data_IF_673346646720
#
_entry.id   IF_673346646720
#
_cell.length_a   1.000
_cell.length_b   1.000
_cell.length_c   1.000
_cell.angle_alpha   90.00
_cell.angle_beta   90.00
_cell.angle_gamma   90.00
#
_symmetry.space_group_name_H-M   'P 1'
#
loop_
_entity.id
_entity.type
_entity.pdbx_description
1 polymer ?
#
# COMPACT_ATOMS: atom_id res chain seq x y z
N UNK A 1 7.84 39.20 -4.23
CA UNK A 1 8.13 38.47 -5.29
C UNK A 1 8.98 36.80 -4.92
N UNK A 2 7.75 35.97 -5.37
CA UNK A 2 8.42 34.32 -5.51
C UNK A 2 10.22 34.41 -4.85
N UNK A 3 10.20 33.54 -4.51
CA UNK A 3 11.94 32.77 -4.55
C UNK A 3 11.87 31.83 -5.27
N UNK A 4 13.21 32.05 -6.52
CA UNK A 4 13.01 30.67 -7.14
C UNK A 4 13.39 29.79 -6.65
N UNK A 5 12.82 28.47 -6.71
CA UNK A 5 13.50 26.79 -6.40
C UNK A 5 14.73 26.21 -6.27
N UNK A 6 15.20 26.45 -5.18
CA UNK A 6 16.85 26.32 -5.18
C UNK A 6 16.28 24.94 -5.74
N UNK A 7 17.43 24.59 -6.77
CA UNK A 7 17.80 23.43 -7.97
C UNK A 7 18.31 22.55 -6.96
N UNK A 8 19.73 22.62 -6.35
CA UNK A 8 20.19 21.49 -5.70
C UNK A 8 18.78 20.70 -4.64
N UNK A 9 18.28 21.47 -3.99
CA UNK A 9 16.82 21.34 -2.70
C UNK A 9 16.30 20.16 -3.80
N UNK A 10 15.56 20.79 -4.92
CA UNK A 10 14.32 19.99 -5.41
C UNK A 10 15.51 18.93 -6.06
N UNK A 11 16.41 18.62 -6.75
CA UNK A 11 17.41 17.61 -7.04
C UNK A 11 17.40 16.54 -5.63
N UNK A 12 17.73 16.97 -4.65
CA UNK A 12 17.57 16.14 -3.36
C UNK A 12 16.40 15.35 -3.27
N UNK A 13 15.36 16.03 -3.01
CA UNK A 13 14.21 15.57 -3.13
C UNK A 13 13.85 14.77 -4.10
N UNK A 14 13.80 14.97 -5.36
CA UNK A 14 13.78 13.85 -6.20
C UNK A 14 14.11 12.77 -6.55
N UNK A 15 15.73 12.64 -5.66
CA UNK A 15 16.50 11.65 -5.40
C UNK A 15 15.98 10.92 -4.36
N UNK A 16 15.84 11.20 -3.38
CA UNK A 16 14.90 10.85 -1.91
C UNK A 16 13.38 9.71 -2.42
N UNK A 17 13.02 10.70 -3.16
CA UNK A 17 11.81 10.37 -3.55
C UNK A 17 12.19 9.08 -4.07
N UNK A 18 12.69 8.82 -5.15
CA UNK A 18 13.31 8.30 -6.46
C UNK A 18 13.60 6.85 -5.14
N UNK A 19 14.78 6.82 -4.31
CA UNK A 19 15.34 6.06 -3.32
C UNK A 19 14.05 5.28 -2.76
N UNK A 20 12.67 6.31 -2.40
CA UNK A 20 11.96 4.94 -1.51
C UNK A 20 11.00 4.54 -2.10
N UNK A 21 10.79 4.48 -3.63
CA UNK A 21 9.53 4.00 -4.60
C UNK A 21 10.50 2.69 -4.93
N UNK A 22 11.91 3.04 -5.25
CA UNK A 22 12.98 1.60 -5.31
C UNK A 22 12.57 0.56 -4.17
N UNK A 23 13.05 0.79 -3.01
CA UNK A 23 12.66 0.82 -2.17
C UNK A 23 11.12 -0.02 -1.66
N UNK A 24 9.96 0.54 -1.54
CA UNK A 24 9.04 -0.12 -1.46
C UNK A 24 8.51 -0.81 -2.72
N UNK A 25 9.15 -1.01 -4.14
CA UNK A 25 8.95 -2.16 -4.76
C UNK A 25 10.22 -3.25 -5.07
N UNK A 26 11.23 -2.99 -4.47
CA UNK A 26 12.21 -4.26 -3.78
C UNK A 26 11.05 -4.62 -2.60
N UNK A 27 11.22 -4.11 -1.79
CA UNK A 27 10.21 -4.54 -0.74
C UNK A 27 8.79 -5.60 -1.13
N UNK A 28 8.05 -4.54 -2.02
CA UNK A 28 6.81 -5.93 -2.15
C UNK A 28 7.30 -6.84 -3.13
N UNK A 29 8.26 -6.67 -4.17
CA UNK A 29 8.80 -8.29 -4.94
C UNK A 29 9.34 -8.82 -3.67
N UNK A 30 10.20 -8.78 -2.95
CA UNK A 30 10.63 -9.78 -2.12
C UNK A 30 9.39 -10.58 -1.26
N UNK A 31 8.62 -9.66 -0.77
CA UNK A 31 7.60 -10.41 0.09
C UNK A 31 6.73 -11.63 -1.05
N UNK A 32 6.30 -10.94 -2.03
CA UNK A 32 5.66 -12.11 -3.44
C UNK A 32 6.53 -13.01 -3.64
N UNK A 33 8.32 -12.95 -3.62
CA UNK A 33 8.84 -14.07 -3.94
C UNK A 33 8.76 -14.66 -2.48
N UNK A 34 8.61 -14.96 -1.42
CA UNK A 34 8.56 -15.34 0.17
C UNK A 34 7.18 -15.86 -0.32
N UNK A 35 5.86 -15.15 -0.55
CA UNK A 35 5.06 -15.55 -0.43
C UNK A 35 4.55 -17.25 -1.42
N UNK A 36 5.60 -16.61 -2.69
CA UNK A 36 5.09 -17.91 -3.87
C UNK A 36 6.06 -18.97 -2.80
N UNK A 37 7.21 -18.80 -2.30
CA UNK A 37 7.83 -20.43 -2.14
C UNK A 37 6.78 -21.08 -1.02
N UNK A 38 6.19 -20.11 0.52
CA UNK A 38 5.78 -20.25 1.29
C UNK A 38 4.28 -21.27 0.42
N UNK A 39 3.61 -20.81 -0.40
CA UNK A 39 2.31 -21.80 -1.15
C UNK A 39 2.87 -23.16 -1.76
N UNK A 40 4.61 -23.22 -2.08
CA UNK A 40 4.91 -24.50 -2.37
C UNK A 40 5.21 -25.35 -1.04
N UNK A 41 5.24 -24.77 -0.02
CA UNK A 41 5.61 -25.69 1.24
C UNK A 41 4.14 -26.33 1.61
N UNK A 42 4.66 -27.68 1.89
CA UNK A 42 3.26 -28.69 1.90
C UNK A 42 2.99 -28.28 3.40
N UNK A 43 4.10 -27.94 4.29
CA UNK A 43 3.60 -27.51 6.38
C UNK A 43 2.86 -26.08 5.77
N UNK A 44 2.68 -25.46 4.92
CA UNK A 44 1.63 -24.15 4.68
C UNK A 44 0.53 -25.00 3.85
N UNK A 45 0.27 -25.55 2.84
CA UNK A 45 -0.77 -26.00 2.07
C UNK A 45 -0.94 -27.21 1.96
N UNK A 46 -1.02 -27.97 2.73
CA UNK A 46 -0.70 -29.71 2.85
C UNK A 46 -0.61 -30.26 1.16
N UNK A 47 -1.72 -30.71 1.07
CA UNK A 47 -1.21 -31.54 -0.22
C UNK A 47 -1.58 -30.46 -1.50
N UNK A 48 -2.50 -29.32 -0.84
CA UNK A 48 -2.68 -28.95 -2.33
C UNK A 48 -1.36 -27.42 -2.77
N UNK A 49 -0.79 -27.72 -2.70
CA UNK A 49 0.37 -26.71 -3.15
C UNK A 49 0.63 -26.05 -4.70
N UNK A 50 0.38 -24.93 -4.71
CA UNK A 50 0.41 -24.05 -5.75
C UNK A 50 1.31 -23.88 -6.94
N UNK A 51 0.95 -24.25 -8.20
CA UNK A 51 1.66 -24.52 -9.33
C UNK A 51 2.15 -23.77 -9.88
N UNK A 52 2.40 -23.42 -10.92
CA UNK A 52 2.61 -22.37 -11.99
C UNK A 52 1.52 -21.93 -12.39
N UNK A 53 0.46 -22.60 -12.71
CA UNK A 53 -0.87 -22.03 -13.49
C UNK A 53 -1.43 -21.49 -12.66
N UNK A 54 -1.52 -21.71 -11.47
CA UNK A 54 -2.25 -20.74 -9.92
C UNK A 54 -1.55 -20.25 -9.27
N UNK A 55 -0.63 -19.94 -9.82
CA UNK A 55 0.38 -19.01 -9.25
C UNK A 55 0.16 -17.93 -10.02
N UNK A 56 0.32 -17.90 -11.74
CA UNK A 56 0.34 -16.62 -12.72
C UNK A 56 -1.42 -16.05 -12.11
N UNK A 57 -2.19 -17.16 -11.72
CA UNK A 57 -3.73 -16.33 -11.97
C UNK A 57 -3.85 -15.51 -10.38
N UNK A 58 -3.09 -15.95 -9.13
CA UNK A 58 -2.92 -15.40 -8.03
C UNK A 58 -2.35 -14.10 -8.32
N UNK A 59 -0.93 -14.06 -8.96
CA UNK A 59 -0.50 -12.71 -9.78
C UNK A 59 -1.72 -12.00 -10.20
N UNK A 60 -2.10 -12.53 -10.99
CA UNK A 60 -3.07 -11.22 -12.15
C UNK A 60 -3.73 -10.85 -10.78
N UNK A 61 -4.86 -11.74 -9.92
CA UNK A 61 -5.42 -11.03 -9.01
C UNK A 61 -5.23 -9.92 -8.50
N UNK A 62 -4.03 -10.15 -7.75
CA UNK A 62 -2.88 -9.68 -6.63
C UNK A 62 -3.03 -8.23 -7.08
N UNK A 63 -2.48 -8.18 -9.01
CA UNK A 63 -2.40 -6.55 -9.18
C UNK A 63 -3.82 -5.96 -9.24
N UNK A 64 -4.52 -6.52 -9.61
CA UNK A 64 -5.97 -6.25 -9.89
C UNK A 64 -6.60 -5.41 -8.44
N UNK A 65 -6.36 -6.28 -7.15
CA UNK A 65 -6.43 -6.15 -5.84
C UNK A 65 -5.56 -4.68 -5.50
N UNK A 66 -4.60 -4.44 -6.22
CA UNK A 66 -3.50 -3.26 -6.22
C UNK A 66 -4.20 -2.08 -6.42
N UNK A 67 -4.47 -2.58 -7.62
CA UNK A 67 -5.30 -1.42 -8.32
C UNK A 67 -6.29 -0.65 -7.97
N UNK A 68 -7.31 -1.83 -7.65
CA UNK A 68 -8.62 -1.75 -6.92
C UNK A 68 -8.53 -0.38 -5.44
N UNK A 69 -7.37 -1.00 -4.77
CA UNK A 69 -7.47 -0.39 -3.58
C UNK A 69 -6.24 0.79 -3.33
N UNK A 70 -5.62 1.12 -4.68
CA UNK A 70 -4.60 2.18 -4.20
C UNK A 70 -4.96 3.32 -3.68
N UNK A 71 -6.44 3.71 -4.05
CA UNK A 71 -6.49 4.81 -3.14
C UNK A 71 -7.10 4.76 -1.93
N UNK A 72 -6.92 3.61 -1.22
CA UNK A 72 -6.94 3.87 0.04
C UNK A 72 -5.58 4.16 0.39
N UNK A 73 -4.29 4.12 0.12
CA UNK A 73 -3.13 4.90 0.53
C UNK A 73 -2.70 6.39 0.19
N UNK A 74 -3.84 6.64 -0.36
CA UNK A 74 -3.68 8.27 -1.33
C UNK A 74 -4.60 9.52 -0.08
N UNK A 75 -4.59 10.31 -0.55
CA UNK A 75 -5.50 11.73 -0.10
C UNK A 75 -6.59 11.86 -0.86
N UNK A 76 -7.49 11.26 -1.11
CA UNK A 76 -8.27 11.51 -1.93
C UNK A 76 -9.35 11.37 -0.83
N UNK A 77 -10.66 11.86 -1.32
CA UNK A 77 -11.91 11.78 -0.34
C UNK A 77 -12.18 10.68 -0.32
N UNK A 78 -12.20 9.33 -1.15
CA UNK A 78 -12.66 8.42 -1.17
C UNK A 78 -12.09 7.36 -0.33
N UNK A 79 -10.51 7.55 0.19
CA UNK A 79 -9.71 7.02 0.87
C UNK A 79 -10.06 6.02 2.14
N UNK A 80 -10.96 6.47 2.69
CA UNK A 80 -11.18 6.56 3.95
C UNK A 80 -12.35 5.01 3.48
N UNK A 81 -13.21 5.16 2.60
CA UNK A 81 -14.02 3.98 2.10
C UNK A 81 -13.36 3.04 1.78
N UNK A 82 -12.24 3.37 0.83
CA UNK A 82 -11.20 2.11 0.56
C UNK A 82 -10.98 1.43 1.52
N UNK A 83 -10.83 2.04 2.59
CA UNK A 83 -9.85 1.44 3.62
C UNK A 83 -10.40 0.57 3.87
N UNK A 84 -11.63 0.79 4.53
CA UNK A 84 -12.73 0.00 4.98
C UNK A 84 -13.50 -1.12 4.34
N UNK A 85 -13.45 -0.89 3.19
CA UNK A 85 -13.23 -2.03 1.78
C UNK A 85 -12.28 -3.22 2.03
N UNK A 86 -11.46 -2.70 1.65
CA UNK A 86 -9.72 -3.59 2.63
C UNK A 86 -9.99 -4.44 3.65
N UNK A 87 -10.49 -3.29 4.65
CA UNK A 87 -10.19 -4.18 6.20
C UNK A 87 -11.32 -5.13 5.99
N UNK A 88 -12.52 -4.81 5.51
CA UNK A 88 -13.63 -5.76 5.41
C UNK A 88 -13.55 -7.31 4.71
N UNK A 89 -12.76 -7.04 3.44
CA UNK A 89 -12.01 -8.15 3.11
C UNK A 89 -11.07 -8.91 3.86
N UNK A 90 -10.34 -8.14 4.37
CA UNK A 90 -9.39 -8.89 5.22
C UNK A 90 -10.20 -9.56 6.32
N UNK A 91 -10.94 -8.83 7.23
CA UNK A 91 -11.87 -9.37 8.01
C UNK A 91 -12.53 -10.88 8.23
N UNK A 92 -12.64 -11.07 7.10
CA UNK A 92 -13.02 -12.10 6.32
C UNK A 92 -12.06 -13.66 6.77
N UNK A 93 -10.83 -13.05 7.11
CA UNK A 93 -9.68 -14.07 6.95
C UNK A 93 -9.60 -14.04 8.43
N UNK A 94 -9.00 -12.66 9.25
CA UNK A 94 -8.49 -12.81 10.08
C UNK A 94 -9.94 -12.37 11.64
N UNK A 95 -11.49 -11.83 11.12
CA UNK A 95 -11.49 -11.87 11.97
C UNK A 95 -11.36 -10.71 13.16
N UNK A 96 -11.69 -10.74 14.45
CA UNK A 96 -11.57 -9.76 15.48
C UNK A 96 -9.62 -9.36 15.65
N UNK A 97 -8.73 -10.47 14.69
CA UNK A 97 -7.38 -10.67 14.65
C UNK A 97 -6.54 -9.25 13.80
N UNK A 98 -7.52 -9.15 13.00
CA UNK A 98 -7.09 -7.78 12.25
C UNK A 98 -6.77 -6.64 12.90
N UNK A 99 -5.71 -6.63 12.65
CA UNK A 99 -4.75 -5.22 13.27
C UNK A 99 -5.65 -3.64 12.11
N UNK A 100 -6.55 -2.56 12.79
CA UNK A 100 -6.52 -1.33 12.35
C UNK A 100 -5.31 -1.33 11.44
N UNK A 101 -5.88 -0.01 10.66
CA UNK A 101 -6.02 -0.38 9.24
C UNK A 101 -4.46 0.87 9.56
N UNK A 102 -4.08 1.82 10.37
CA UNK A 102 -3.15 2.90 10.91
C UNK A 102 -2.12 1.94 11.35
N UNK A 103 -2.48 0.80 12.02
CA UNK A 103 -1.54 0.41 12.86
C UNK A 103 -0.65 -0.51 11.91
N UNK A 104 -1.57 -1.00 11.02
CA UNK A 104 -1.13 -1.49 9.61
C UNK A 104 0.29 -0.95 8.44
N UNK A 105 -0.49 0.18 8.85
CA UNK A 105 -0.10 1.62 7.54
C UNK A 105 0.55 2.67 8.41
N UNK A 106 1.54 2.72 9.37
CA UNK A 106 1.63 3.90 10.39
C UNK A 106 1.84 5.16 9.26
N UNK A 107 2.52 4.71 8.17
CA UNK A 107 2.74 6.13 7.27
C UNK A 107 1.75 6.91 6.57
N UNK A 108 0.32 6.61 6.66
CA UNK A 108 -0.60 6.82 6.24
C UNK A 108 -1.19 7.46 7.03
N UNK A 109 -1.53 8.66 7.01
CA UNK A 109 -1.85 9.95 7.75
C UNK A 109 -3.45 9.87 7.54
N UNK A 110 -4.06 9.81 8.59
CA UNK A 110 -5.60 9.98 8.60
C UNK A 110 -6.24 11.89 8.32
N UNK A 111 -6.82 12.03 7.08
CA UNK A 111 -7.08 12.93 6.99
C UNK A 111 -8.21 13.45 7.87
N UNK A 112 -8.33 15.12 8.77
CA UNK A 112 -9.41 15.32 9.49
C UNK A 112 -9.88 16.42 8.98
N UNK A 113 -11.06 16.07 7.91
CA UNK A 113 -11.70 17.15 7.03
C UNK A 113 -12.63 17.92 7.87
N UNK A 114 -12.41 18.16 9.28
CA UNK A 114 -13.08 18.66 10.32
C UNK A 114 -12.57 20.21 10.35
N UNK A 115 -11.26 20.37 9.70
CA UNK A 115 -10.40 21.09 10.29
C UNK A 115 -9.78 21.88 8.79
N UNK A 116 -9.40 23.31 8.92
CA UNK A 116 -9.49 23.66 7.95
C UNK A 116 -7.84 23.44 6.94
N UNK A 117 -8.11 23.71 5.42
CA UNK A 117 -6.63 23.32 5.03
C UNK A 117 -5.70 24.05 5.62
N UNK A 118 -4.24 23.91 5.98
CA UNK A 118 -3.38 24.74 6.42
C UNK A 118 -2.72 25.28 5.15
N UNK A 119 -2.00 26.13 5.22
CA UNK A 119 -1.63 26.83 3.86
C UNK A 119 -1.79 27.15 2.44
N UNK A 120 -3.31 26.89 2.14
CA UNK A 120 -4.05 27.42 0.89
C UNK A 120 -4.69 28.21 1.42
N UNK A 121 -5.39 29.04 2.66
CA UNK A 121 -6.25 30.02 3.45
C UNK A 121 -5.81 30.41 4.17
N UNK A 122 -4.71 31.15 3.93
CA UNK A 122 -4.37 32.42 5.12
C UNK A 122 -5.22 33.59 4.58
N UNK A 123 -6.50 33.64 4.40
CA UNK A 123 -6.36 34.58 3.86
C UNK A 123 -6.23 36.15 5.08
#
# INVERSE_FOLDING_TARGET
MPKKPNPYLAKQQAMLQSAFEIGEEMGMQRMWDYLQIALRCPEVMGKDTVGNTRMKRLYKKTVELANEFQIAFTHDPEADYMQEQLDAALREIWKDELQPFYERYPYVKKIDYSKPIKGGNKG
#
